data_IF_305578509351
#
_entry.id   IF_305578509351
#
_cell.length_a   1.000
_cell.length_b   1.000
_cell.length_c   1.000
_cell.angle_alpha   90.00
_cell.angle_beta   90.00
_cell.angle_gamma   90.00
#
_symmetry.space_group_name_H-M   'P 1'
#
loop_
_entity.id
_entity.type
_entity.pdbx_description
1 polymer ?
#
# COMPACT_ATOMS: atom_id res chain seq x y z
N UNK A 1 -18.82 -12.88 -10.94
CA UNK A 1 -19.47 -11.82 -12.24
C UNK A 1 -19.27 -11.65 -13.19
N UNK A 2 -20.18 -11.82 -14.25
CA UNK A 2 -19.85 -12.08 -15.78
C UNK A 2 -18.88 -10.86 -16.37
N UNK A 3 -18.44 -11.00 -17.43
CA UNK A 3 -17.13 -10.32 -17.53
C UNK A 3 -17.13 -9.30 -18.95
N UNK A 4 -18.62 -9.83 -19.30
CA UNK A 4 -19.17 -9.37 -20.62
C UNK A 4 -19.98 -7.41 -20.47
N UNK A 5 -20.11 -7.48 -19.35
CA UNK A 5 -20.62 -6.48 -18.59
C UNK A 5 -19.62 -5.10 -18.78
N UNK A 6 -18.48 -5.43 -18.35
CA UNK A 6 -17.65 -4.90 -17.97
C UNK A 6 -16.86 -4.23 -19.26
N UNK A 7 -16.76 -5.24 -19.98
CA UNK A 7 -16.27 -5.49 -21.37
C UNK A 7 -16.88 -4.22 -21.89
N UNK A 8 -18.65 -4.10 -22.15
CA UNK A 8 -19.35 -3.36 -22.99
C UNK A 8 -19.32 -1.86 -22.02
N UNK A 9 -19.37 -1.97 -20.87
CA UNK A 9 -18.81 -0.34 -19.53
C UNK A 9 -17.61 0.08 -20.55
N UNK A 10 -16.56 -0.40 -21.27
CA UNK A 10 -15.43 0.03 -21.55
C UNK A 10 -15.49 0.70 -23.37
N UNK A 11 -16.27 -0.62 -23.58
CA UNK A 11 -16.52 -0.26 -25.10
C UNK A 11 -17.53 1.41 -25.02
N UNK A 12 -19.05 1.29 -24.30
CA UNK A 12 -19.10 3.01 -24.02
C UNK A 12 -18.36 3.94 -23.64
N UNK A 13 -17.60 3.64 -22.85
CA UNK A 13 -17.01 4.94 -22.73
C UNK A 13 -15.75 5.13 -23.68
N UNK A 14 -15.42 4.47 -24.37
CA UNK A 14 -14.57 4.11 -25.75
C UNK A 14 -15.77 5.05 -26.60
N UNK A 15 -16.39 4.45 -27.05
CA UNK A 15 -17.42 5.39 -27.82
C UNK A 15 -18.12 6.56 -27.88
N UNK A 16 -18.73 6.86 -26.67
CA UNK A 16 -19.45 7.47 -26.27
C UNK A 16 -18.93 8.95 -25.36
N UNK A 17 -17.73 8.53 -24.91
CA UNK A 17 -16.65 9.55 -24.17
C UNK A 17 -16.92 9.41 -22.53
N UNK A 18 -15.93 9.57 -21.77
CA UNK A 18 -16.16 9.90 -20.46
C UNK A 18 -17.41 10.91 -19.98
N UNK A 19 -18.03 11.25 -20.32
CA UNK A 19 -18.91 12.43 -20.04
C UNK A 19 -19.94 11.34 -19.37
N UNK A 20 -20.06 10.13 -20.40
CA UNK A 20 -21.55 9.25 -19.66
C UNK A 20 -21.24 8.38 -18.49
N UNK A 21 -20.02 9.20 -17.82
CA UNK A 21 -19.80 8.85 -15.97
C UNK A 21 -20.55 9.98 -15.66
N UNK A 22 -20.70 10.63 -16.13
CA UNK A 22 -21.20 11.87 -15.64
C UNK A 22 -23.00 11.74 -15.55
N UNK A 23 -23.41 11.21 -16.20
CA UNK A 23 -25.11 11.13 -16.06
C UNK A 23 -25.33 9.36 -16.34
N UNK A 24 -25.98 9.32 -14.47
CA UNK A 24 -26.16 7.70 -14.94
C UNK A 24 -27.36 7.33 -15.17
N UNK A 25 -28.37 8.08 -15.45
CA UNK A 25 -29.32 7.67 -16.76
C UNK A 25 -29.08 7.23 -18.08
N UNK A 26 -28.18 8.01 -18.26
CA UNK A 26 -27.66 7.49 -20.05
C UNK A 26 -26.56 6.73 -19.89
N UNK A 27 -26.18 6.57 -18.93
CA UNK A 27 -25.34 5.14 -18.53
C UNK A 27 -26.23 3.78 -18.65
N UNK A 28 -27.09 4.08 -17.36
CA UNK A 28 -27.76 2.79 -17.48
C UNK A 28 -28.79 2.46 -18.76
N UNK A 29 -29.31 3.12 -19.47
CA UNK A 29 -30.17 3.07 -20.38
C UNK A 29 -29.03 2.22 -21.34
N UNK A 30 -27.64 2.61 -21.81
CA UNK A 30 -26.96 1.85 -22.66
C UNK A 30 -26.66 0.88 -22.63
N UNK A 31 -26.13 0.50 -20.79
CA UNK A 31 -26.07 -0.79 -20.42
C UNK A 31 -27.06 -1.61 -20.26
N UNK A 32 -28.36 -1.42 -20.52
CA UNK A 32 -29.68 -2.34 -20.49
C UNK A 32 -29.47 -2.36 -21.84
N UNK A 33 -29.11 -1.79 -22.45
CA UNK A 33 -29.25 -2.32 -24.09
C UNK A 33 -28.78 -3.08 -24.47
N UNK A 34 -27.00 -3.20 -24.04
CA UNK A 34 -26.42 -3.90 -24.42
C UNK A 34 -25.67 -5.18 -23.29
N UNK A 35 -26.66 -5.30 -22.14
CA UNK A 35 -26.48 -5.87 -20.89
C UNK A 35 -27.61 -6.40 -20.29
N UNK A 36 -28.55 -6.00 -21.31
CA UNK A 36 -30.63 -6.44 -20.34
C UNK A 36 -30.12 -7.46 -19.53
N UNK A 37 -29.66 -8.91 -19.88
CA UNK A 37 -29.62 -10.01 -19.39
C UNK A 37 -29.05 -10.16 -18.27
N UNK A 38 -28.01 -9.23 -17.79
CA UNK A 38 -27.04 -9.17 -16.21
C UNK A 38 -27.40 -8.09 -15.71
N UNK A 39 -28.56 -8.24 -15.38
CA UNK A 39 -28.84 -7.47 -14.17
C UNK A 39 -28.68 -6.91 -13.21
N UNK A 40 -27.90 -8.10 -12.06
CA UNK A 40 -26.66 -7.87 -10.79
C UNK A 40 -25.58 -7.09 -11.92
N UNK A 41 -25.14 -7.30 -12.52
CA UNK A 41 -23.60 -6.54 -13.38
C UNK A 41 -23.88 -5.10 -13.41
N UNK A 42 -25.23 -4.52 -14.21
CA UNK A 42 -25.96 -3.64 -14.71
C UNK A 42 -26.24 -2.50 -13.11
N UNK A 43 -26.89 -2.95 -12.19
CA UNK A 43 -27.20 -2.77 -11.00
C UNK A 43 -25.90 -2.54 -10.55
N UNK A 44 -24.67 -3.34 -9.94
CA UNK A 44 -23.54 -2.70 -9.56
C UNK A 44 -22.74 -1.43 -10.44
N UNK A 45 -22.84 -1.74 -11.87
CA UNK A 45 -22.26 -1.11 -12.16
C UNK A 45 -22.67 1.07 -11.74
N UNK A 46 -24.10 0.67 -12.28
CA UNK A 46 -24.72 1.62 -12.05
C UNK A 46 -25.02 2.71 -10.90
N UNK A 47 -24.96 1.31 -9.81
CA UNK A 47 -25.14 2.06 -8.21
C UNK A 47 -23.97 2.88 -8.10
N UNK A 48 -22.43 1.91 -8.24
CA UNK A 48 -21.69 2.66 -8.17
C UNK A 48 -21.39 4.09 -8.47
N UNK A 49 -22.00 3.65 -10.01
CA UNK A 49 -21.87 5.68 -10.75
C UNK A 49 -22.66 6.25 -9.66
N UNK A 50 -23.64 6.00 -8.96
CA UNK A 50 -24.72 6.59 -8.61
C UNK A 50 -23.64 6.89 -7.13
N UNK A 51 -22.75 6.52 -6.64
CA UNK A 51 -22.04 6.91 -5.25
C UNK A 51 -20.55 7.33 -5.70
N UNK A 52 -20.50 8.17 -6.96
CA UNK A 52 -19.46 9.44 -8.04
C UNK A 52 -18.33 8.41 -7.61
N UNK A 53 -18.15 7.09 -7.83
CA UNK A 53 -16.87 6.24 -7.57
C UNK A 53 -16.43 6.75 -9.22
N UNK A 54 -16.94 7.03 -10.26
CA UNK A 54 -16.21 7.58 -11.53
C UNK A 54 -15.43 8.82 -11.32
N UNK A 55 -15.85 9.75 -10.89
CA UNK A 55 -15.24 11.02 -10.61
C UNK A 55 -14.13 10.94 -9.46
N UNK A 56 -14.62 10.38 -8.69
CA UNK A 56 -13.85 10.21 -7.44
C UNK A 56 -12.22 9.46 -7.83
N UNK A 57 -12.36 8.18 -8.97
CA UNK A 57 -11.54 7.63 -9.62
C UNK A 57 -10.73 8.65 -10.21
N UNK A 58 -11.53 9.25 -11.24
CA UNK A 58 -10.65 10.30 -12.11
C UNK A 58 -10.11 11.60 -11.13
N UNK A 59 -10.24 12.13 -10.52
CA UNK A 59 -9.95 13.16 -9.74
C UNK A 59 -8.59 12.93 -9.12
N UNK A 60 -8.74 11.39 -8.23
CA UNK A 60 -7.64 11.30 -7.54
C UNK A 60 -6.42 10.73 -8.26
N UNK A 61 -6.28 10.74 -9.57
CA UNK A 61 -5.42 9.87 -10.12
C UNK A 61 -3.61 10.44 -10.15
N UNK A 62 -3.72 11.79 -9.85
CA UNK A 62 -2.24 11.88 -9.90
C UNK A 62 -2.23 12.57 -8.24
N UNK A 63 -2.97 12.21 -7.31
CA UNK A 63 -2.89 12.27 -5.63
C UNK A 63 -2.57 11.53 -4.63
N UNK A 64 -3.25 10.41 -5.11
CA UNK A 64 -3.48 9.21 -4.21
C UNK A 64 -2.95 8.15 -5.00
N UNK A 65 -1.74 6.99 -4.80
CA UNK A 65 -1.41 6.01 -5.03
C UNK A 65 -2.67 4.90 -5.62
N UNK A 66 -3.32 4.54 -6.26
CA UNK A 66 -4.33 3.92 -7.07
C UNK A 66 -4.95 3.04 -6.36
N UNK A 67 -3.59 1.89 -5.40
CA UNK A 67 -4.47 1.04 -4.62
C UNK A 67 -4.74 1.49 -3.60
N UNK A 68 -4.58 2.64 -2.79
CA UNK A 68 -5.51 3.03 -2.31
C UNK A 68 -7.12 3.68 -2.28
N UNK A 69 -7.01 4.33 -3.39
CA UNK A 69 -8.19 4.65 -3.71
C UNK A 69 -8.85 4.15 -4.04
N UNK A 70 -8.86 2.75 -4.86
CA UNK A 70 -9.36 1.76 -5.61
C UNK A 70 -10.11 0.75 -3.89
N UNK A 71 -9.02 0.11 -3.00
CA UNK A 71 -9.81 -0.20 -2.08
C UNK A 71 -10.73 0.43 -1.31
N UNK A 72 -10.08 1.59 -0.89
CA UNK A 72 -11.35 3.08 0.18
C UNK A 72 -12.78 2.68 -0.82
N UNK A 73 -12.79 3.03 -2.36
CA UNK A 73 -14.13 2.71 -2.87
C UNK A 73 -14.58 1.78 -2.62
N UNK A 74 -13.94 0.70 -3.08
CA UNK A 74 -14.80 -0.74 -2.72
C UNK A 74 -15.32 -0.92 -1.31
N UNK A 75 -14.38 -0.07 -0.27
CA UNK A 75 -14.89 -0.51 1.53
C UNK A 75 -16.31 0.67 1.36
N UNK A 76 -16.23 1.39 0.62
CA UNK A 76 -17.26 2.93 0.66
C UNK A 76 -18.66 2.37 0.37
N UNK A 77 -18.43 1.63 -1.07
CA UNK A 77 -19.71 0.69 -1.96
C UNK A 77 -19.89 -0.45 -1.17
N UNK A 78 -19.22 -1.03 -0.23
CA UNK A 78 -19.50 -2.00 0.35
C UNK A 78 -20.49 -1.78 1.68
N UNK A 79 -20.22 -0.63 1.62
CA UNK A 79 -20.61 -0.46 3.49
C UNK A 79 -22.16 0.56 3.17
N UNK A 80 -22.06 1.39 2.46
CA UNK A 80 -23.47 1.78 1.55
C UNK A 80 -24.42 1.36 0.77
N UNK A 81 -23.97 0.47 0.28
CA UNK A 81 -24.83 -0.61 -0.40
C UNK A 81 -25.21 -1.98 0.16
N UNK A 82 -24.48 -2.43 1.20
CA UNK A 82 -24.88 -3.52 2.14
C UNK A 82 -24.05 -4.64 1.27
N UNK A 83 -23.90 -4.51 0.16
CA UNK A 83 -23.18 -5.80 -0.85
C UNK A 83 -22.18 -6.59 -0.38
N UNK A 84 -22.05 -7.69 -0.71
CA UNK A 84 -20.48 -8.54 -0.70
C UNK A 84 -19.29 -8.09 -1.20
N UNK A 85 -18.40 -7.80 -0.66
CA UNK A 85 -17.29 -6.94 -0.86
C UNK A 85 -16.66 -7.25 -2.51
N UNK A 86 -16.78 -8.78 -2.65
CA UNK A 86 -16.14 -8.94 -4.05
C UNK A 86 -17.15 -8.50 -5.18
N UNK A 87 -18.32 -7.98 -4.67
CA UNK A 87 -19.59 -7.49 -5.71
C UNK A 87 -19.01 -5.91 -5.73
N UNK A 88 -18.93 -4.90 -4.74
CA UNK A 88 -18.08 -3.70 -4.97
C UNK A 88 -16.74 -3.46 -5.33
N UNK A 89 -15.89 -4.19 -4.99
CA UNK A 89 -14.30 -4.83 -5.68
C UNK A 89 -14.74 -4.83 -7.37
N UNK A 90 -15.29 -5.50 -7.54
CA UNK A 90 -15.83 -6.01 -9.04
C UNK A 90 -16.22 -4.53 -9.78
N UNK A 91 -17.12 -3.80 -9.36
CA UNK A 91 -17.55 -2.32 -9.85
C UNK A 91 -17.01 -1.62 -9.63
N UNK A 92 -16.01 -1.65 -8.49
CA UNK A 92 -15.01 -0.46 -8.64
C UNK A 92 -13.81 -0.71 -9.39
N UNK A 93 -13.54 -1.96 -10.14
CA UNK A 93 -12.34 -2.48 -10.80
C UNK A 93 -12.89 -2.18 -12.45
N UNK A 94 -14.15 -2.37 -13.08
CA UNK A 94 -14.69 -2.37 -14.07
C UNK A 94 -14.89 -1.03 -14.49
N UNK A 95 -14.84 0.53 -13.50
CA UNK A 95 -15.20 1.86 -13.44
C UNK A 95 -13.81 2.25 -13.26
N UNK A 96 -12.59 1.61 -13.09
CA UNK A 96 -11.40 1.66 -12.96
C UNK A 96 -10.41 1.53 -14.32
N UNK A 97 -11.04 0.47 -14.89
CA UNK A 97 -10.64 -0.07 -16.25
C UNK A 97 -11.59 0.28 -17.35
N UNK A 98 -13.10 0.54 -17.09
CA UNK A 98 -13.28 1.83 -18.71
C UNK A 98 -12.93 3.39 -18.55
N UNK A 99 -12.13 3.43 -17.48
CA UNK A 99 -12.20 5.26 -17.68
C UNK A 99 -9.93 5.12 -17.66
N UNK A 100 -9.44 3.95 -18.03
CA UNK A 100 -8.12 3.83 -17.85
C UNK A 100 -7.14 4.66 -16.99
N UNK A 101 -7.47 4.25 -15.59
CA UNK A 101 -7.14 3.83 -14.06
C UNK A 101 -6.58 3.00 -13.81
N UNK A 102 -6.89 1.86 -14.41
CA UNK A 102 -6.23 0.76 -14.03
C UNK A 102 -6.16 0.32 -15.40
N UNK A 103 -5.02 -0.58 -16.31
CA UNK A 103 -4.84 -1.62 -17.25
C UNK A 103 -5.31 -2.82 -17.20
N UNK A 104 -5.25 -3.21 -15.91
CA UNK A 104 -6.00 -4.45 -16.23
C UNK A 104 -6.90 -5.44 -14.68
N UNK A 105 -7.98 -5.69 -14.50
CA UNK A 105 -8.78 -5.94 -13.03
C UNK A 105 -7.48 -6.23 -12.22
N UNK A 106 -7.90 -5.73 -11.04
CA UNK A 106 -6.86 -6.32 -9.62
C UNK A 106 -7.03 -8.05 -9.87
N UNK A 107 -6.45 -8.75 -9.33
CA UNK A 107 -6.10 -9.86 -8.74
C UNK A 107 -7.33 -10.63 -7.31
N UNK A 108 -7.77 -11.49 -7.75
CA UNK A 108 -8.28 -11.93 -6.03
C UNK A 108 -7.40 -12.09 -5.35
N UNK A 109 -5.92 -12.48 -5.34
CA UNK A 109 -4.95 -12.62 -4.81
C UNK A 109 -4.61 -11.14 -3.97
N UNK A 110 -5.01 -10.22 -4.59
CA UNK A 110 -4.25 -8.92 -3.93
C UNK A 110 -5.21 -8.69 -2.84
N UNK A 111 -6.33 -9.06 -3.12
CA UNK A 111 -7.68 -8.78 -1.72
C UNK A 111 -7.40 -9.67 -0.85
N UNK A 112 -7.15 -11.00 -1.09
CA UNK A 112 -7.06 -11.61 0.02
C UNK A 112 -5.83 -11.51 0.84
N UNK A 113 -4.71 -11.04 0.20
CA UNK A 113 -3.78 -10.87 0.84
C UNK A 113 -3.74 -9.73 1.53
N UNK A 114 -4.00 -8.34 1.19
CA UNK A 114 -4.42 -6.98 1.29
C UNK A 114 -5.92 -7.68 3.07
N UNK A 115 -6.54 -8.07 2.88
CA UNK A 115 -7.48 -8.90 4.14
C UNK A 115 -6.71 -9.66 5.37
N UNK A 116 -6.19 -10.28 4.56
CA UNK A 116 -4.89 -11.13 5.84
C UNK A 116 -4.04 -10.08 6.71
N UNK A 117 -2.95 -9.07 5.83
CA UNK A 117 -2.44 -8.32 6.62
C UNK A 117 -3.16 -7.24 7.22
N UNK A 118 -4.48 -7.11 7.02
CA UNK A 118 -5.25 -5.77 7.69
C UNK A 118 -5.47 -6.64 9.16
N UNK A 119 -6.12 -8.03 9.05
CA UNK A 119 -6.66 -8.65 10.08
C UNK A 119 -5.83 -9.28 10.96
N UNK A 120 -4.36 -9.46 10.55
CA UNK A 120 -3.04 -9.74 11.29
C UNK A 120 -2.36 -8.36 12.00
N UNK A 121 -2.63 -7.08 11.86
CA UNK A 121 -1.83 -5.76 12.07
C UNK A 121 -3.28 -5.67 12.88
N UNK A 122 -4.53 -6.05 12.85
CA UNK A 122 -5.50 -5.53 13.69
C UNK A 122 -5.02 -6.78 14.96
N UNK A 123 -5.19 -7.94 14.97
CA UNK A 123 -5.01 -8.85 15.76
C UNK A 123 -3.86 -8.77 16.43
N UNK A 124 -2.74 -8.18 16.22
CA UNK A 124 -1.17 -7.46 16.53
C UNK A 124 -1.61 -6.43 17.87
N UNK A 125 -2.05 -5.37 17.04
CA UNK A 125 -2.65 -4.08 17.69
C UNK A 125 -3.50 -4.45 18.80
N UNK A 126 -4.10 -5.54 18.76
CA UNK A 126 -5.23 -5.64 20.19
C UNK A 126 -4.13 -6.72 20.70
N UNK A 127 -3.33 -7.12 20.39
CA UNK A 127 -2.60 -8.17 21.50
C UNK A 127 -1.68 -7.10 22.24
N UNK A 128 -0.87 -6.08 21.54
CA UNK A 128 0.04 -5.00 22.21
C UNK A 128 -1.24 -3.47 23.16
N UNK A 129 -2.09 -3.86 22.74
CA UNK A 129 -2.90 -3.03 23.65
C UNK A 129 -3.06 -3.71 24.83
N UNK A 130 -3.78 -5.17 25.43
CA UNK A 130 -4.08 -5.82 26.33
C UNK A 130 -2.43 -5.99 27.01
N UNK A 131 -1.57 -5.95 26.79
CA UNK A 131 -0.06 -5.91 27.27
C UNK A 131 0.38 -4.72 27.83
N UNK A 132 0.06 -3.82 27.14
CA UNK A 132 0.20 -2.73 27.68
C UNK A 132 -1.06 -2.77 29.13
N UNK A 133 -1.72 -2.79 29.07
CA UNK A 133 -3.27 -2.84 30.08
C UNK A 133 -2.45 -3.32 31.26
N UNK A 134 -2.03 -4.42 30.75
CA UNK A 134 -1.51 -5.02 31.96
C UNK A 134 -0.32 -4.63 32.36
N UNK A 135 0.60 -4.06 31.57
CA UNK A 135 2.22 -3.44 31.99
C UNK A 135 1.03 -2.35 33.12
N UNK A 136 0.20 -1.35 32.90
CA UNK A 136 -0.50 -0.35 33.50
C UNK A 136 -1.37 -0.94 34.78
N UNK A 137 -1.79 -1.82 34.96
CA UNK A 137 -1.95 -2.45 35.97
C UNK A 137 -1.04 -2.53 36.47
N UNK A 138 0.22 -3.66 36.25
CA UNK A 138 1.36 -3.76 37.22
C UNK A 138 1.80 -2.72 37.78
N UNK A 139 2.28 -1.20 37.04
CA UNK A 139 2.45 -0.12 37.49
C UNK A 139 1.71 0.17 38.47
N UNK A 140 0.56 0.60 38.47
CA UNK A 140 -0.17 1.61 39.32
C UNK A 140 0.16 0.35 40.67
N UNK A 141 -0.07 -0.94 40.64
CA UNK A 141 -0.02 -1.94 41.95
C UNK A 141 1.00 -1.35 42.44
N UNK A 142 2.24 -1.40 41.51
CA UNK A 142 3.56 -0.78 42.33
C UNK A 142 3.71 0.57 42.99
N UNK A 143 2.74 1.38 42.44
CA UNK A 143 2.58 2.53 42.59
C UNK A 143 2.09 3.11 44.21
N UNK A 144 1.37 1.93 44.37
CA UNK A 144 0.69 1.44 45.72
C UNK A 144 1.33 1.06 46.98
N UNK A 145 1.88 0.15 46.25
CA UNK A 145 2.94 -0.64 47.03
C UNK A 145 4.16 0.34 47.67
N UNK A 146 4.18 1.14 46.68
CA UNK A 146 5.03 2.05 47.60
C UNK A 146 4.76 3.11 48.13
N UNK A 147 3.39 3.65 48.10
CA UNK A 147 2.90 4.56 48.53
C UNK A 147 2.77 3.86 49.61
N UNK A 148 2.83 2.84 49.92
CA UNK A 148 2.52 2.34 51.81
C UNK A 148 3.49 2.44 52.30
N UNK A 149 4.61 1.59 51.83
CA UNK A 149 5.95 1.61 52.43
C UNK A 149 6.54 2.69 52.69
N UNK A 150 6.22 4.30 51.92
CA UNK A 150 6.44 5.39 52.43
C UNK A 150 5.41 5.93 53.95
N UNK A 151 4.56 5.65 53.63
CA UNK A 151 3.91 5.45 55.46
C UNK A 151 4.47 4.86 56.49
N UNK A 152 4.67 3.48 56.37
CA UNK A 152 5.02 3.04 56.73
C UNK A 152 6.67 3.52 57.43
N UNK A 153 7.65 3.71 56.69
CA UNK A 153 8.73 4.64 56.69
C UNK A 153 8.80 5.57 57.63
N UNK A 154 7.56 6.47 57.61
CA UNK A 154 7.07 7.84 58.08
C UNK A 154 6.75 7.59 59.84
N UNK A 155 6.08 6.68 59.79
CA UNK A 155 5.59 5.60 61.16
C UNK A 155 7.26 5.34 61.93
N UNK A 156 7.65 4.36 60.88
CA UNK A 156 8.93 4.03 61.90
C UNK A 156 10.10 4.99 61.96
N UNK A 157 9.85 6.40 61.50
CA UNK A 157 10.78 7.13 62.02
C UNK A 157 10.32 8.54 62.78
N UNK A 158 8.90 8.38 62.77
CA UNK A 158 8.28 9.37 63.93
C UNK A 158 8.13 8.24 65.02
N UNK A 159 8.32 7.08 65.51
CA UNK A 159 8.85 6.18 66.46
C UNK A 159 10.13 6.57 67.04
N UNK A 160 10.74 6.34 66.42
CA UNK A 160 12.14 6.51 66.09
C UNK A 160 12.71 7.69 66.94
N UNK A 161 12.22 9.04 66.27
CA UNK A 161 11.96 10.45 66.79
C UNK A 161 11.53 10.44 68.08
N UNK A 162 10.59 9.96 68.46
CA UNK A 162 9.81 9.85 69.82
C UNK A 162 10.56 9.05 70.86
N UNK A 163 11.28 7.95 70.54
CA UNK A 163 12.29 7.14 71.21
C UNK A 163 13.44 8.01 71.71
N UNK A 164 14.19 8.64 70.75
CA UNK A 164 15.36 9.62 70.65
C UNK A 164 14.73 10.58 71.55
N UNK A 165 13.75 11.78 71.71
CA UNK A 165 13.29 12.01 72.17
C UNK A 165 12.98 12.04 73.86
N UNK A 166 12.38 10.77 74.61
CA UNK A 166 12.34 10.59 75.55
C UNK A 166 13.73 9.82 76.25
N UNK A 167 14.53 9.52 74.73
CA UNK A 167 16.39 9.07 75.51
C UNK A 167 16.66 10.38 76.32
N UNK A 168 16.46 11.45 75.18
CA UNK A 168 16.96 12.72 75.53
C UNK A 168 16.41 13.43 76.96
N UNK A 169 15.16 13.16 76.98
CA UNK A 169 14.44 13.71 78.52
C UNK A 169 15.01 12.98 79.68
N UNK A 170 14.67 11.43 79.37
CA UNK A 170 15.74 10.50 80.26
C UNK A 170 16.77 11.09 80.87
N UNK A 171 17.99 11.41 79.63
CA UNK A 171 19.21 11.63 79.70
C UNK A 171 19.46 13.46 80.42
N UNK A 172 18.58 13.93 80.26
CA UNK A 172 18.06 14.98 81.07
C UNK A 172 17.85 15.69 81.95
N UNK A 173 16.81 14.78 82.48
CA UNK A 173 16.30 14.08 83.58
C UNK A 173 17.06 13.86 84.59
N UNK A 174 18.03 13.01 84.71
CA UNK A 174 18.79 12.14 84.92
C UNK A 174 20.29 13.15 85.21
N UNK A 175 20.69 14.19 84.42
CA UNK A 175 21.28 15.07 84.28
C UNK A 175 20.79 16.17 85.78
N UNK A 176 19.59 16.49 85.75
CA UNK A 176 19.03 17.59 86.73
C UNK A 176 18.90 17.45 87.76
N UNK A 177 18.42 15.90 87.73
CA UNK A 177 18.56 14.87 89.03
C UNK A 177 20.17 15.05 89.61
N UNK A 178 21.11 14.81 88.91
CA UNK A 178 22.59 15.08 89.24
C UNK A 178 22.79 16.33 89.44
N UNK A 179 22.58 17.43 88.70
CA UNK A 179 22.81 18.71 89.49
C UNK A 179 22.21 19.50 90.50
N UNK A 180 21.07 18.90 90.71
CA UNK A 180 19.74 19.57 91.51
C UNK A 180 20.73 18.96 93.14
N UNK A 181 21.14 17.61 93.34
CA UNK A 181 21.39 16.78 94.41
C UNK A 181 22.39 17.57 94.99
N UNK A 182 23.57 18.59 94.55
CA UNK A 182 24.71 19.02 94.90
C UNK A 182 24.59 20.29 95.71
N UNK A 183 23.29 20.49 95.93
CA UNK A 183 22.78 21.90 96.42
C UNK A 183 21.81 21.92 97.84
N UNK A 184 21.40 20.38 98.36
CA UNK A 184 20.63 20.43 99.00
C UNK A 184 20.59 19.24 100.08
N UNK A 185 21.29 20.27 101.44
CA UNK A 185 21.91 18.96 102.61
C UNK A 185 21.43 18.20 103.06
N UNK A 186 22.23 17.40 103.79
CA UNK A 186 22.28 16.48 104.70
C UNK A 186 20.93 16.75 105.61
N UNK A 187 20.42 15.31 106.07
CA UNK A 187 19.23 14.96 106.92
C UNK A 187 18.37 13.52 106.68
N UNK A 188 18.31 13.13 105.29
CA UNK A 188 17.98 11.16 105.12
C UNK A 188 18.64 10.90 104.20
N UNK A 189 20.23 10.53 104.64
CA UNK A 189 21.10 9.87 104.13
C UNK A 189 21.33 8.61 104.18
N UNK A 190 20.61 7.69 104.45
CA UNK A 190 20.71 6.59 104.22
C UNK A 190 19.36 5.74 103.53
N UNK A 191 18.17 5.84 104.12
CA UNK A 191 16.53 5.86 103.56
C UNK A 191 16.83 5.90 102.20
N UNK A 192 16.92 7.80 101.71
CA UNK A 192 16.64 7.99 100.40
C UNK A 192 17.50 7.55 99.44
N UNK A 193 18.57 7.43 99.69
CA UNK A 193 19.91 6.29 99.01
C UNK A 193 19.72 5.00 98.54
N UNK A 194 18.87 4.80 99.79
CA UNK A 194 18.51 3.14 99.91
C UNK A 194 17.22 2.64 98.87
N UNK A 195 16.49 3.71 98.91
CA UNK A 195 15.31 3.58 98.38
C UNK A 195 15.66 4.11 96.49
N UNK A 196 16.14 5.56 96.70
CA UNK A 196 16.82 5.75 95.26
C UNK A 196 17.69 4.88 94.58
N UNK A 197 18.67 3.91 95.32
CA UNK A 197 19.02 2.68 94.93
C UNK A 197 18.52 1.41 94.31
N UNK A 198 17.56 1.32 95.13
CA UNK A 198 16.31 0.28 94.47
C UNK A 198 15.74 0.87 93.41
N UNK A 199 15.24 2.03 93.44
CA UNK A 199 14.32 2.46 92.37
C UNK A 199 15.38 2.29 90.87
N UNK A 200 16.46 3.19 90.93
CA UNK A 200 17.32 3.07 90.01
C UNK A 200 17.90 1.80 89.42
N UNK A 201 18.06 0.65 90.78
CA UNK A 201 18.29 -0.91 90.30
C UNK A 201 16.96 -1.36 89.45
N UNK A 202 16.00 -0.96 90.17
CA UNK A 202 14.63 -1.53 89.72
C UNK A 202 14.42 -0.91 87.92
N UNK A 203 14.54 0.58 87.96
CA UNK A 203 14.70 0.79 86.79
C UNK A 203 15.80 0.30 85.21
N UNK A 204 16.93 0.30 85.65
CA UNK A 204 18.19 -0.60 85.64
C UNK A 204 18.30 -1.81 84.74
N UNK A 205 17.17 -2.41 85.81
CA UNK A 205 16.87 -3.86 85.36
C UNK A 205 15.20 -3.74 84.16
N UNK A 206 14.29 -2.80 84.59
CA UNK A 206 13.39 -2.86 83.60
C UNK A 206 14.42 -2.45 82.00
N UNK A 207 15.09 -1.28 81.81
CA UNK A 207 15.69 -0.89 80.80
C UNK A 207 16.64 -2.16 80.64
N UNK A 208 17.35 -2.80 81.17
CA UNK A 208 18.34 -3.97 80.59
C UNK A 208 17.17 -5.14 79.39
N UNK A 209 16.15 -5.14 80.42
CA UNK A 209 14.89 -6.44 80.01
C UNK A 209 14.17 -5.21 78.67
N UNK A 210 14.18 -4.51 78.38
CA UNK A 210 13.46 -3.73 77.09
C UNK A 210 14.66 -3.38 76.34
N UNK A 211 15.90 -3.16 76.83
CA UNK A 211 17.17 -3.70 75.57
C UNK A 211 17.21 -4.66 74.86
N UNK A 212 16.79 -6.13 76.46
CA UNK A 212 17.32 -7.70 75.43
C UNK A 212 15.50 -7.88 74.27
N UNK A 213 14.59 -7.67 74.68
CA UNK A 213 13.38 -7.23 73.82
C UNK A 213 13.59 -6.48 72.77
N UNK A 214 14.50 -5.55 71.97
CA UNK A 214 14.33 -4.25 71.33
C UNK A 214 15.63 -4.89 70.72
N UNK A 215 16.63 -5.44 71.17
CA UNK A 215 17.62 -6.52 70.55
C UNK A 215 16.65 -7.90 69.94
N UNK A 216 16.50 -8.74 70.30
CA UNK A 216 15.57 -9.34 69.71
C UNK A 216 14.62 -9.87 68.43
N UNK A 217 13.81 -8.37 68.72
CA UNK A 217 12.57 -7.65 67.72
C UNK A 217 13.44 -7.57 66.81
N UNK A 218 14.68 -6.73 66.75
CA UNK A 218 15.59 -6.23 65.95
C UNK A 218 16.46 -7.34 64.74
N UNK A 219 16.78 -8.13 65.64
CA UNK A 219 17.18 -9.59 64.79
C UNK A 219 16.23 -10.70 64.58
N UNK A 220 14.79 -10.68 65.03
CA UNK A 220 13.63 -11.20 64.41
C UNK A 220 13.37 -10.51 63.18
N UNK A 221 13.17 -9.45 62.54
CA UNK A 221 13.27 -8.21 62.21
C UNK A 221 14.22 -8.69 60.85
N UNK A 222 15.56 -8.02 61.05
CA UNK A 222 17.03 -8.20 60.27
C UNK A 222 16.42 -9.46 59.52
N UNK A 223 16.17 -10.86 60.41
CA UNK A 223 16.37 -12.50 59.59
C UNK A 223 15.20 -12.18 58.67
N UNK A 224 13.67 -11.60 58.99
CA UNK A 224 12.55 -12.23 58.10
C UNK A 224 13.20 -11.06 56.42
N UNK A 225 14.16 -9.83 56.73
CA UNK A 225 14.54 -9.19 55.88
C UNK A 225 15.50 -9.68 54.93
N UNK A 226 16.18 -10.61 55.12
CA UNK A 226 17.10 -11.13 54.91
C UNK A 226 16.62 -12.42 53.79
N UNK A 227 16.03 -13.43 54.75
CA UNK A 227 14.90 -14.08 54.18
C UNK A 227 14.15 -13.88 53.42
N UNK A 228 13.36 -12.84 52.89
CA UNK A 228 12.90 -12.34 52.01
C UNK A 228 13.19 -11.45 51.00
N UNK A 229 14.44 -11.01 50.76
CA UNK A 229 15.61 -10.97 50.35
C UNK A 229 16.24 -11.72 49.04
N UNK A 230 16.50 -12.97 50.21
CA UNK A 230 16.78 -13.85 49.51
C UNK A 230 15.58 -14.77 48.53
N UNK A 231 14.76 -14.67 49.02
CA UNK A 231 13.65 -15.61 48.06
C UNK A 231 13.34 -14.82 47.02
N UNK A 232 13.55 -13.24 47.25
CA UNK A 232 12.91 -12.38 45.93
C UNK A 232 14.14 -12.89 45.17
N UNK A 233 15.29 -12.41 45.30
CA UNK A 233 17.06 -12.36 44.35
C UNK A 233 16.34 -13.74 43.70
N UNK A 234 16.04 -15.10 44.43
CA UNK A 234 15.80 -16.18 43.86
C UNK A 234 15.10 -16.15 42.61
N UNK A 235 14.08 -15.63 43.20
CA UNK A 235 12.86 -15.65 42.19
C UNK A 235 13.03 -14.30 40.84
N UNK A 236 13.68 -13.66 41.06
CA UNK A 236 14.53 -12.45 39.99
C UNK A 236 14.89 -13.81 39.44
N UNK A 237 15.99 -14.50 39.87
CA UNK A 237 17.10 -14.91 38.98
C UNK A 237 16.16 -16.47 37.99
N UNK A 238 15.49 -16.62 38.53
CA UNK A 238 14.51 -17.69 38.13
C UNK A 238 13.96 -17.58 36.90
N UNK A 239 13.37 -15.96 37.13
CA UNK A 239 12.30 -15.30 35.70
C UNK A 239 13.41 -14.74 34.90
N UNK A 240 14.42 -14.41 35.36
CA UNK A 240 15.22 -13.62 34.52
C UNK A 240 16.16 -14.98 33.09
N UNK A 241 16.35 -15.80 33.67
CA UNK A 241 16.84 -16.81 33.08
C UNK A 241 15.36 -17.46 32.29
N UNK A 242 14.71 -17.72 32.67
CA UNK A 242 13.75 -19.06 31.92
C UNK A 242 13.02 -17.36 31.04
N UNK A 243 12.80 -15.95 31.10
CA UNK A 243 13.16 -15.00 29.90
C UNK A 243 14.13 -15.04 28.85
N UNK A 244 15.29 -14.94 29.65
CA UNK A 244 16.86 -15.03 28.56
C UNK A 244 16.75 -16.56 27.36
N UNK A 245 16.10 -17.40 28.18
CA UNK A 245 15.68 -18.50 27.73
C UNK A 245 14.68 -18.28 26.37
N UNK A 246 13.37 -18.28 26.27
CA UNK A 246 12.56 -18.11 25.57
C UNK A 246 12.70 -16.73 24.86
N UNK A 247 13.42 -15.83 25.28
CA UNK A 247 14.25 -15.11 23.80
C UNK A 247 15.00 -15.59 23.15
N UNK A 248 16.26 -16.36 23.51
CA UNK A 248 17.57 -16.97 22.66
C UNK A 248 16.28 -18.17 21.60
N UNK A 249 14.88 -18.84 22.09
CA UNK A 249 14.62 -19.66 21.55
C UNK A 249 13.73 -19.21 20.09
N UNK A 250 13.05 -17.88 20.82
CA UNK A 250 12.49 -16.59 19.61
C UNK A 250 13.28 -16.22 18.68
N UNK A 251 14.85 -15.76 19.36
CA UNK A 251 15.94 -15.39 18.11
C UNK A 251 16.29 -16.70 17.28
N UNK A 252 16.32 -17.53 17.44
CA UNK A 252 16.56 -18.63 16.87
C UNK A 252 15.97 -19.23 15.78
N UNK A 253 14.35 -19.21 16.09
CA UNK A 253 13.41 -19.63 15.39
C UNK A 253 13.11 -18.55 14.23
N UNK A 254 13.74 -17.36 14.58
CA UNK A 254 13.44 -16.34 13.32
C UNK A 254 14.49 -16.40 12.76
N UNK A 255 15.78 -16.60 13.05
CA UNK A 255 16.81 -16.69 11.86
C UNK A 255 16.63 -17.78 11.11
N UNK A 256 16.33 -18.79 11.69
CA UNK A 256 16.01 -19.97 10.91
C UNK A 256 14.57 -19.72 9.74
N UNK A 257 14.08 -18.85 9.93
CA UNK A 257 12.46 -18.02 8.82
C UNK A 257 13.48 -17.05 8.26
N UNK A 258 14.12 -16.42 8.13
CA UNK A 258 15.79 -15.41 7.89
C UNK A 258 16.04 -16.22 6.66
N UNK A 259 17.36 -16.90 7.17
CA UNK A 259 17.55 -17.95 6.13
C UNK A 259 17.01 -18.74 5.44
N UNK A 260 15.62 -19.07 5.48
CA UNK A 260 14.92 -19.89 4.44
C UNK A 260 14.26 -19.12 3.71
N UNK A 261 13.33 -17.66 3.91
CA UNK A 261 13.12 -16.63 3.09
C UNK A 261 14.28 -16.11 2.42
N UNK A 262 15.09 -15.55 2.56
CA UNK A 262 16.90 -15.64 2.12
C UNK A 262 17.21 -16.75 0.90
N UNK A 263 16.98 -17.58 1.23
CA UNK A 263 17.82 -19.06 0.00
C UNK A 263 16.72 -18.80 -0.83
N UNK A 264 15.08 -18.93 -0.77
CA UNK A 264 13.94 -18.59 -1.58
C UNK A 264 14.03 -17.33 -2.38
N UNK A 265 14.81 -16.02 -1.92
CA UNK A 265 15.00 -14.88 -2.88
C UNK A 265 16.10 -15.26 -3.24
N UNK A 266 17.29 -15.97 -3.39
CA UNK A 266 17.90 -15.92 -4.02
C UNK A 266 17.77 -16.97 -5.22
N UNK A 267 16.94 -18.14 -5.06
CA UNK A 267 16.51 -18.64 -5.82
C UNK A 267 16.16 -18.20 -7.15
N UNK A 268 14.71 -17.10 -6.34
CA UNK A 268 13.94 -16.54 -7.54
C UNK A 268 14.70 -15.39 -8.36
N UNK A 269 15.82 -14.96 -7.49
CA UNK A 269 16.63 -14.22 -8.62
C UNK A 269 17.43 -14.76 -9.52
N UNK A 270 17.92 -15.84 -9.19
CA UNK A 270 18.61 -16.51 -10.24
C UNK A 270 17.73 -17.08 -11.33
N UNK A 271 16.28 -17.97 -11.65
CA UNK A 271 15.37 -17.63 -12.35
C UNK A 271 14.89 -16.74 -12.87
N UNK A 272 14.70 -15.21 -12.35
CA UNK A 272 14.74 -13.91 -13.13
C UNK A 272 15.67 -13.64 -14.01
N UNK A 273 17.27 -13.92 -13.49
CA UNK A 273 18.35 -13.70 -14.33
C UNK A 273 18.34 -14.68 -15.31
N UNK A 274 17.88 -16.01 -15.49
CA UNK A 274 18.08 -17.11 -16.14
C UNK A 274 16.58 -16.53 -17.52
N UNK A 275 15.65 -15.89 -17.18
CA UNK A 275 14.30 -15.50 -17.71
C UNK A 275 15.08 -14.31 -18.60
N UNK A 276 15.84 -13.05 -18.24
CA UNK A 276 16.35 -12.01 -18.59
C UNK A 276 17.10 -12.28 -19.73
N UNK A 277 18.34 -13.56 -19.77
CA UNK A 277 19.30 -14.05 -20.70
C UNK A 277 18.66 -14.82 -21.83
N UNK A 278 17.18 -15.41 -21.50
CA UNK A 278 16.46 -15.95 -22.43
C UNK A 278 15.89 -14.92 -23.15
N UNK A 279 15.45 -14.13 -22.63
CA UNK A 279 14.65 -12.84 -23.40
C UNK A 279 15.64 -12.19 -24.29
N UNK A 280 16.70 -11.55 -24.08
CA UNK A 280 17.91 -11.26 -24.57
C UNK A 280 18.21 -12.04 -25.96
N UNK A 281 18.30 -13.04 -25.42
CA UNK A 281 18.78 -14.57 -26.76
C UNK A 281 17.34 -14.24 -27.58
N UNK A 282 16.16 -14.59 -27.40
CA UNK A 282 14.84 -14.06 -28.05
C UNK A 282 15.17 -12.76 -28.99
N UNK A 283 15.55 -11.49 -28.31
CA UNK A 283 15.14 -10.45 -29.05
C UNK A 283 15.78 -10.40 -29.80
N UNK A 284 17.49 -11.08 -29.67
CA UNK A 284 19.06 -11.04 -30.41
C UNK A 284 18.52 -12.11 -32.07
N UNK A 285 18.00 -13.12 -31.45
CA UNK A 285 17.57 -14.29 -32.54
C UNK A 285 16.69 -13.54 -33.08
N UNK A 286 15.78 -12.89 -33.29
CA UNK A 286 14.21 -11.88 -33.72
C UNK A 286 15.06 -11.00 -34.78
N UNK A 287 15.80 -10.06 -34.09
CA UNK A 287 16.34 -9.27 -35.06
C UNK A 287 17.35 -9.72 -35.70
N UNK A 288 18.02 -10.63 -35.67
CA UNK A 288 18.66 -11.33 -36.53
C UNK A 288 18.21 -12.66 -37.58
N UNK A 289 17.16 -13.01 -37.05
CA UNK A 289 16.13 -13.74 -38.13
C UNK A 289 15.10 -13.16 -38.70
N UNK A 290 15.14 -11.70 -38.82
CA UNK A 290 14.41 -10.74 -39.27
C UNK A 290 14.87 -9.75 -40.51
N UNK A 291 16.43 -9.60 -40.05
CA UNK A 291 17.02 -8.85 -41.19
C UNK A 291 16.35 -7.59 -42.07
N UNK A 292 14.86 -7.05 -41.17
CA UNK A 292 13.97 -6.28 -41.90
C UNK A 292 14.69 -4.66 -41.17
N UNK A 293 15.83 -4.19 -41.65
CA UNK A 293 16.24 -2.93 -41.62
C UNK A 293 16.34 -2.47 -43.39
N UNK A 294 16.02 -1.50 -43.68
CA UNK A 294 15.96 -1.29 -44.87
C UNK A 294 14.93 -0.64 -45.79
N UNK A 295 14.90 -0.06 -46.99
CA UNK A 295 13.72 1.12 -47.64
C UNK A 295 12.27 0.19 -47.33
N UNK A 296 11.35 1.03 -46.93
CA UNK A 296 10.36 0.14 -47.03
C UNK A 296 9.03 0.51 -48.19
N UNK A 297 8.86 -0.07 -49.06
CA UNK A 297 8.35 -0.19 -50.19
C UNK A 297 6.63 -0.39 -50.30
N UNK A 298 5.84 -0.30 -50.77
CA UNK A 298 4.58 -0.49 -51.05
C UNK A 298 3.99 -0.72 -52.13
N UNK A 299 3.66 -2.03 -52.53
CA UNK A 299 3.09 -2.30 -53.68
C UNK A 299 1.74 -2.02 -54.08
N UNK A 300 0.93 -1.14 -54.74
CA UNK A 300 -0.46 -0.72 -54.89
C UNK A 300 -0.75 -1.30 -56.06
N UNK A 301 -1.68 -2.10 -55.87
CA UNK A 301 -2.05 -3.86 -56.93
C UNK A 301 -3.68 -3.17 -57.01
N UNK A 302 -4.41 -2.82 -58.39
CA UNK A 302 -5.35 -2.62 -58.88
C UNK A 302 -6.06 -4.27 -59.24
N UNK A 303 -6.75 -4.61 -58.36
CA UNK A 303 -7.70 -5.88 -58.33
C UNK A 303 -8.74 -5.63 -58.87
N UNK A 304 -9.03 -4.62 -59.24
CA UNK A 304 -10.29 -4.29 -59.37
C UNK A 304 -10.98 -4.25 -60.64
N UNK A 305 -12.21 -4.73 -60.78
CA UNK A 305 -12.68 -4.89 -62.66
C UNK A 305 -12.55 -3.78 -63.18
N UNK A 306 -12.34 -2.30 -62.71
CA UNK A 306 -11.85 -1.25 -63.40
C UNK A 306 -10.11 -0.95 -64.12
N UNK A 307 -10.68 -0.50 -65.38
CA UNK A 307 -9.38 -0.15 -66.05
C UNK A 307 -7.77 1.15 -65.44
N UNK A 308 -8.51 1.73 -64.81
CA UNK A 308 -7.19 2.55 -63.74
C UNK A 308 -7.69 3.00 -62.58
N UNK A 309 -7.01 2.35 -61.54
CA UNK A 309 -6.91 3.45 -60.31
C UNK A 309 -6.10 4.71 -60.00
N UNK A 310 -6.82 5.64 -59.38
CA UNK A 310 -5.59 6.87 -59.03
C UNK A 310 -5.65 6.42 -57.66
N UNK A 311 -4.29 6.59 -56.98
CA UNK A 311 -3.83 6.21 -55.85
C UNK A 311 -2.88 7.29 -55.20
N UNK A 312 -2.78 7.51 -54.16
CA UNK A 312 -2.24 8.93 -53.27
C UNK A 312 -1.96 7.69 -51.88
N UNK A 313 -0.89 8.19 -51.24
CA UNK A 313 -0.72 7.59 -49.79
C UNK A 313 -0.29 9.22 -49.09
N UNK A 314 -0.46 8.65 -47.56
CA UNK A 314 0.16 9.69 -46.61
C UNK A 314 0.72 9.26 -45.51
N UNK A 315 1.88 9.47 -44.98
CA UNK A 315 3.02 9.03 -44.32
C UNK A 315 3.53 10.05 -43.42
N UNK A 316 3.95 9.46 -41.77
CA UNK A 316 5.08 10.62 -40.96
C UNK A 316 6.33 10.39 -41.54
N UNK A 317 6.86 10.64 -41.86
CA UNK A 317 8.51 10.41 -41.89
C UNK A 317 9.19 11.04 -40.99
N UNK A 318 8.67 11.02 -39.61
CA UNK A 318 10.03 11.39 -38.45
C UNK A 318 9.77 13.36 -38.15
N UNK A 319 9.57 13.91 -39.30
CA UNK A 319 9.22 15.24 -39.14
C UNK A 319 8.49 15.94 -39.56
N UNK A 320 7.21 15.40 -40.25
CA UNK A 320 5.89 15.15 -40.62
C UNK A 320 5.04 14.73 -41.10
N UNK A 321 4.20 15.05 -41.83
CA UNK A 321 3.25 14.31 -42.25
C UNK A 321 3.35 14.65 -43.60
N UNK A 322 3.74 13.80 -44.70
CA UNK A 322 3.79 13.78 -46.25
C UNK A 322 3.18 13.12 -46.85
N UNK A 323 2.60 13.57 -48.00
CA UNK A 323 1.36 13.09 -48.99
C UNK A 323 1.77 13.29 -50.31
N UNK A 324 1.43 12.29 -51.28
CA UNK A 324 2.35 12.13 -52.19
C UNK A 324 1.06 10.90 -53.21
N UNK A 325 0.44 11.44 -54.83
CA UNK A 325 -0.10 11.02 -55.85
C UNK A 325 0.26 11.42 -56.58
N UNK A 326 -0.73 11.19 -57.35
CA UNK A 326 -1.24 10.22 -58.20
C UNK A 326 -0.25 9.15 -59.05
N UNK A 327 -0.54 7.59 -58.75
CA UNK A 327 -0.10 6.52 -59.06
C UNK A 327 -1.33 6.40 -60.06
N UNK A 328 -1.18 6.41 -61.66
CA UNK A 328 -2.51 5.61 -61.95
C UNK A 328 -1.91 4.33 -62.44
N UNK A 329 -2.69 3.18 -61.85
CA UNK A 329 -2.33 2.27 -61.80
C UNK A 329 -3.61 1.43 -63.06
N UNK A 330 -2.89 0.51 -64.04
CA UNK A 330 -3.48 -0.25 -64.66
C UNK A 330 -4.32 -1.44 -63.55
N UNK A 331 -5.57 -1.83 -64.51
CA UNK A 331 -6.30 -3.03 -64.28
C UNK A 331 -5.14 -4.51 -64.37
N UNK A 332 -5.06 -5.07 -62.88
CA UNK A 332 -4.05 -6.17 -62.93
C UNK A 332 -2.33 -6.11 -62.91
N UNK A 333 -2.28 -4.46 -62.76
CA UNK A 333 -0.73 -4.17 -62.56
C UNK A 333 -0.97 -3.39 -61.06
N UNK A 334 0.89 -3.45 -60.47
CA UNK A 334 0.96 -3.21 -59.53
C UNK A 334 1.70 -1.67 -59.68
N UNK A 335 1.99 -1.03 -58.81
CA UNK A 335 2.97 0.03 -58.57
C UNK A 335 3.59 0.23 -57.72
N UNK A 336 5.42 -0.12 -57.36
CA UNK A 336 6.05 0.06 -56.14
C UNK A 336 6.20 1.24 -55.75
N UNK A 337 5.98 1.96 -54.51
CA UNK A 337 6.35 2.93 -54.08
C UNK A 337 7.15 2.81 -52.83
N UNK A 338 8.32 3.71 -52.78
CA UNK A 338 9.06 4.02 -51.31
C UNK A 338 8.33 4.68 -50.53
N UNK A 339 7.99 4.16 -49.56
CA UNK A 339 7.46 4.76 -48.28
C UNK A 339 8.66 6.03 -47.74
N UNK A 340 9.18 5.52 -46.86
CA UNK A 340 10.68 5.75 -45.87
C UNK A 340 11.55 5.00 -45.84
N UNK A 341 13.26 5.16 -45.02
CA UNK A 341 13.47 3.93 -44.65
C UNK A 341 13.47 3.72 -43.11
N UNK A 342 13.11 2.23 -42.99
CA UNK A 342 12.86 1.29 -41.87
C UNK A 342 11.36 1.89 -40.91
N UNK A 343 10.26 2.18 -42.27
CA UNK A 343 9.04 2.48 -41.57
C UNK A 343 8.52 1.55 -41.56
N UNK A 344 8.10 1.63 -40.13
CA UNK A 344 7.37 1.05 -39.64
C UNK A 344 5.90 1.35 -38.47
N UNK A 345 5.00 0.82 -38.97
CA UNK A 345 3.41 1.57 -38.16
C UNK A 345 2.55 2.43 -39.82
N UNK A 346 1.44 2.74 -39.08
CA UNK A 346 0.53 3.03 -39.80
C UNK A 346 0.92 4.10 -40.96
N UNK A 347 0.34 3.48 -42.27
CA UNK A 347 -0.09 4.84 -42.86
C UNK A 347 -1.44 4.79 -43.65
N UNK A 348 -1.41 5.70 -44.75
CA UNK A 348 -2.66 6.23 -45.28
C UNK A 348 -2.73 5.96 -46.87
N UNK A 349 -3.85 4.93 -47.01
CA UNK A 349 -3.67 4.99 -48.79
C UNK A 349 -5.10 5.26 -49.26
N UNK A 350 -5.61 6.34 -50.46
CA UNK A 350 -6.33 6.75 -50.91
C UNK A 350 -6.43 6.15 -52.16
N UNK A 351 -7.69 5.34 -52.87
CA UNK A 351 -7.59 4.88 -54.32
C UNK A 351 -8.99 6.10 -54.73
N UNK A 352 -8.80 6.37 -56.07
CA UNK A 352 -10.00 6.81 -56.63
C UNK A 352 -10.31 6.35 -57.86
N UNK A 353 -11.86 6.45 -58.64
CA UNK A 353 -12.14 6.02 -60.36
C UNK A 353 -12.78 6.70 -60.20
N UNK A 354 -13.35 7.65 -61.03
CA UNK A 354 -14.68 8.43 -61.39
C UNK A 354 -15.08 9.05 -60.13
N UNK A 355 -16.05 8.05 -59.42
CA UNK A 355 -17.20 8.39 -58.21
C UNK A 355 -17.11 7.77 -57.23
N UNK A 356 -16.17 6.54 -57.78
CA UNK A 356 -15.86 5.38 -56.47
C UNK A 356 -14.20 6.17 -55.78
N UNK A 357 -14.78 5.94 -54.26
CA UNK A 357 -13.55 5.96 -53.65
C UNK A 357 -13.04 5.02 -52.72
N UNK A 358 -11.92 4.60 -52.50
CA UNK A 358 -11.24 3.81 -51.36
C UNK A 358 -10.54 4.26 -50.35
N UNK A 359 -11.74 5.07 -49.02
CA UNK A 359 -11.17 5.30 -48.05
C UNK A 359 -12.12 5.48 -47.27
N UNK A 360 -11.82 5.29 -45.81
CA UNK A 360 -12.60 5.64 -44.73
C UNK A 360 -12.77 7.17 -44.39
N UNK A 361 -14.21 7.17 -43.63
CA UNK A 361 -14.58 8.68 -43.24
C UNK A 361 -13.54 8.77 -42.16
N UNK A 362 -12.86 7.99 -41.13
CA UNK A 362 -12.26 8.43 -40.08
C UNK A 362 -10.92 9.20 -40.54
N UNK A 363 -10.17 9.76 -41.59
CA UNK A 363 -8.82 9.89 -42.31
C UNK A 363 -8.83 10.87 -43.51
N UNK A 364 -8.48 11.86 -43.47
CA UNK A 364 -8.83 12.51 -45.08
C UNK A 364 -7.21 13.79 -44.72
N UNK A 365 -6.56 14.08 -46.26
CA UNK A 365 -5.53 14.24 -46.40
C UNK A 365 -6.05 15.03 -48.01
N UNK A 366 -5.26 16.41 -48.26
CA UNK A 366 -5.31 17.54 -49.36
C UNK A 366 -4.31 16.66 -50.60
N UNK A 367 -5.49 16.47 -51.58
CA UNK A 367 -4.74 15.86 -52.88
C UNK A 367 -5.16 17.31 -53.95
N UNK A 368 -4.30 17.10 -55.29
CA UNK A 368 -4.77 17.87 -56.35
C UNK A 368 -5.10 17.10 -57.30
N UNK A 369 -5.60 17.64 -58.37
CA UNK A 369 -5.96 16.65 -60.18
C UNK A 369 -4.84 16.29 -60.72
N UNK A 370 -3.85 16.72 -60.12
CA UNK A 370 -2.60 15.95 -61.10
C UNK A 370 -1.51 15.65 -59.98
N UNK A 371 -0.36 15.06 -60.33
CA UNK A 371 0.71 14.61 -59.75
C UNK A 371 0.93 15.74 -58.35
N UNK A 372 0.97 15.45 -57.68
CA UNK A 372 1.65 15.77 -56.43
C UNK A 372 2.56 15.50 -54.77
N UNK A 373 3.13 15.96 -54.23
CA UNK A 373 4.00 15.52 -53.03
C UNK A 373 3.70 17.05 -52.19
N UNK A 374 3.26 16.72 -51.16
CA UNK A 374 3.24 17.60 -50.13
C UNK A 374 3.50 17.59 -48.78
N UNK A 375 4.08 18.61 -48.35
CA UNK A 375 4.92 18.36 -47.02
C UNK A 375 3.66 19.29 -45.76
N UNK A 376 4.04 18.77 -44.71
CA UNK A 376 3.24 18.84 -43.71
C UNK A 376 1.60 18.77 -43.97
N UNK A 377 1.37 17.82 -44.02
CA UNK A 377 0.04 17.60 -44.91
C UNK A 377 -1.20 17.65 -43.81
N UNK A 378 -0.73 17.45 -43.18
CA UNK A 378 -2.01 17.75 -41.65
C UNK A 378 -2.29 18.93 -41.10
N UNK A 379 -0.86 20.12 -41.76
CA UNK A 379 -1.00 21.50 -41.36
C UNK A 379 -1.96 22.20 -42.76
N UNK A 380 -1.69 21.70 -43.75
CA UNK A 380 -2.43 22.54 -44.70
C UNK A 380 -3.99 22.33 -44.99
N UNK A 381 -4.23 23.60 -45.40
CA UNK A 381 -6.45 23.52 -45.94
C UNK A 381 -6.25 23.70 -47.61
N UNK A 382 -7.21 22.54 -47.74
CA UNK A 382 -7.51 21.83 -49.15
C UNK A 382 -8.17 23.54 -49.58
N UNK A 383 -7.61 24.31 -50.19
CA UNK A 383 -7.90 25.25 -50.85
C UNK A 383 -7.71 25.63 -52.39
N UNK A 384 -8.00 25.90 -52.78
CA UNK A 384 -7.96 26.54 -54.46
C UNK A 384 -8.25 25.37 -55.36
N UNK A 385 -7.25 24.93 -56.03
CA UNK A 385 -7.11 23.23 -56.62
C UNK A 385 -7.07 22.09 -55.94
N UNK A 386 -6.61 22.45 -54.38
CA UNK A 386 -6.42 20.83 -53.73
C UNK A 386 -7.87 20.73 -53.25
N UNK A 387 -8.07 19.51 -52.91
CA UNK A 387 -9.64 19.32 -52.26
C UNK A 387 -9.38 17.89 -51.41
N UNK A 388 -10.05 17.82 -50.67
CA UNK A 388 -9.80 16.86 -49.46
C UNK A 388 -10.32 15.16 -50.14
N UNK A 389 -9.65 14.58 -49.68
CA UNK A 389 -9.52 12.78 -50.17
C UNK A 389 -9.60 11.67 -48.61
N UNK A 390 -10.54 11.22 -48.71
CA UNK A 390 -10.65 9.82 -47.26
C UNK A 390 -9.93 8.97 -47.60
N UNK A 391 -8.87 8.47 -46.36
CA UNK A 391 -8.27 7.29 -46.53
C UNK A 391 -8.28 5.90 -45.25
N UNK A 392 -7.61 5.05 -45.86
CA UNK A 392 -8.11 3.88 -45.18
C UNK A 392 -6.58 3.72 -44.39
N UNK A 393 -6.34 3.10 -43.30
CA UNK A 393 -5.30 3.26 -42.34
C UNK A 393 -4.58 1.66 -42.94
N UNK A 394 -3.63 1.56 -43.54
CA UNK A 394 -2.87 0.16 -43.45
C UNK A 394 -1.29 0.38 -42.90
N UNK A 395 -1.11 -0.86 -42.29
CA UNK A 395 0.15 -1.28 -41.44
C UNK A 395 1.09 -1.52 -42.11
N UNK A 396 2.73 -0.65 -42.29
CA UNK A 396 3.59 -1.00 -42.93
C UNK A 396 4.58 -1.56 -42.03
N UNK A 397 5.60 -2.36 -42.44
CA UNK A 397 6.47 -3.34 -41.98
C UNK A 397 7.65 -2.61 -43.65
N UNK A 398 9.39 -2.68 -43.08
CA UNK A 398 10.44 -2.27 -43.78
C UNK A 398 10.59 -3.70 -44.77
N UNK A 399 10.84 -3.52 -45.71
CA UNK A 399 11.13 -4.35 -46.71
C UNK A 399 9.40 -4.14 -48.15
N UNK A 400 9.09 -5.11 -48.56
CA UNK A 400 8.05 -5.02 -49.59
C UNK A 400 6.55 -5.13 -49.09
N UNK A 401 5.48 -4.34 -49.00
CA UNK A 401 3.99 -4.80 -48.70
C UNK A 401 3.59 -4.63 -49.68
N UNK A 402 1.95 -5.33 -49.33
CA UNK A 402 1.18 -5.34 -50.76
C UNK A 402 -0.29 -4.39 -50.28
N UNK A 403 -0.49 -3.63 -50.92
CA UNK A 403 -2.35 -3.41 -50.50
C UNK A 403 -2.99 -3.28 -51.83
N UNK A 404 -3.93 -3.87 -51.73
CA UNK A 404 -4.79 -4.59 -53.58
C UNK A 404 -5.71 -3.59 -53.16
N UNK A 405 -6.22 -2.99 -54.47
CA UNK A 405 -7.53 -2.21 -54.56
C UNK A 405 -8.58 -3.39 -55.03
N UNK A 406 -10.05 -3.60 -54.40
CA UNK A 406 -10.70 -4.73 -54.73
C UNK A 406 -12.20 -4.20 -55.11
N UNK A 407 -12.77 -4.45 -55.82
CA UNK A 407 -14.33 -4.49 -56.01
C UNK A 407 -15.09 -4.50 -54.63
N UNK A 408 -16.31 -3.33 -54.59
CA UNK A 408 -16.69 -3.25 -52.86
C UNK A 408 -17.54 -4.81 -52.84
N UNK A 409 -18.13 -5.40 -54.01
CA UNK A 409 -18.83 -6.36 -53.69
C UNK A 409 -18.04 -7.60 -53.22
N UNK A 410 -16.74 -7.65 -53.15
CA UNK A 410 -15.34 -8.57 -52.45
C UNK A 410 -15.08 -8.60 -51.01
N UNK A 411 -15.92 -7.39 -50.13
CA UNK A 411 -15.01 -6.88 -49.07
C UNK A 411 -15.90 -7.83 -47.98
N UNK A 412 -17.53 -8.54 -48.18
CA UNK A 412 -17.75 -9.08 -47.56
C UNK A 412 -17.46 -11.18 -47.34
N UNK A 413 -15.74 -10.86 -47.61
CA UNK A 413 -15.72 -12.49 -47.43
C UNK A 413 -14.39 -12.53 -46.56
#
# INVERSE_FOLDING_TARGET
MNELPRQKLCEIITQYGQDVSDNHQRCEGLLKDFCGQYSKEVFLLVNALKKGVATELLKSQNQIPQAVILSKLTKRLQDELGIAEESAYWAVDSWGLALGVISQPRTKNDFQSQQQLILERQQQAEKEQKQREEYEKKLYQSEQEIQQWKQEVGKLNEAITTARKQQNINRKSAHKVADNFVSILAGISALAAFLLGIYAYQKNQQMANLTENLNNLTSEYNQKNENLTTEHNQKIKSLTTEHDQEVENLITEHNQKVENITNKRNLLYNQVQNFQNTLENVENNLENNLNISGDTYLNLCNQTSNDIIDAAIMYWDGDGWKSRGWWNIKKGECTKVLVDFNKRGDIYIHGQINNIKWGSDDFSFCATNTRFEFEKSDEMECSGDNYKVNAIKFLVFPGVNDYKFKDYKNYTE
#
